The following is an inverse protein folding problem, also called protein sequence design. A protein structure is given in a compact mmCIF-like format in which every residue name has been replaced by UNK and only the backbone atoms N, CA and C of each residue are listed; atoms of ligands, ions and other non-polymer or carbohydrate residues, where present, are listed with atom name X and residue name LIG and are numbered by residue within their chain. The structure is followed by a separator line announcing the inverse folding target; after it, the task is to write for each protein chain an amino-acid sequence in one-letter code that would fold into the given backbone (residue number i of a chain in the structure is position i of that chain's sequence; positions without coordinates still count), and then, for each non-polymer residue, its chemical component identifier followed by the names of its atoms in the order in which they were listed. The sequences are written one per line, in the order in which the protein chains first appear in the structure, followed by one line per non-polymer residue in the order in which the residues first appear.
data_IF_332133471056
#
_entry.id   IF_332133471056
#
_cell.length_a   1.000
_cell.length_b   1.000
_cell.length_c   1.000
_cell.angle_alpha   90.00
_cell.angle_beta   90.00
_cell.angle_gamma   90.00
#
_symmetry.space_group_name_H-M   'P 1'
#
loop_
_entity.id
_entity.type
_entity.pdbx_description
1 polymer ?
#
# COMPACT_ATOMS: atom_id res chain seq x y z
N UNK A 1 -38.14 -10.64 -20.68
CA UNK A 1 -37.80 -10.21 -21.79
C UNK A 1 -36.22 -9.53 -22.04
N UNK A 2 -35.53 -9.94 -23.22
CA UNK A 2 -34.11 -11.02 -23.77
C UNK A 2 -33.83 -9.64 -24.10
N UNK A 3 -32.91 -8.47 -24.24
CA UNK A 3 -31.89 -7.77 -25.21
C UNK A 3 -30.80 -8.56 -25.01
N UNK A 4 -30.35 -8.09 -26.21
CA UNK A 4 -29.05 -8.98 -26.68
C UNK A 4 -27.76 -8.19 -26.35
N UNK A 5 -26.98 -9.52 -26.11
CA UNK A 5 -25.13 -8.72 -26.78
C UNK A 5 -24.74 -8.11 -28.11
N UNK A 6 -23.72 -7.32 -27.44
CA UNK A 6 -23.50 -6.50 -29.57
C UNK A 6 -22.20 -6.66 -28.77
N UNK A 7 -21.66 -7.65 -30.16
CA UNK A 7 -20.34 -7.27 -31.08
C UNK A 7 -19.70 -6.10 -31.51
N UNK A 8 -18.62 -5.96 -30.89
CA UNK A 8 -17.66 -5.04 -32.01
C UNK A 8 -16.78 -5.79 -32.29
N UNK A 9 -16.71 -6.21 -33.43
CA UNK A 9 -15.75 -6.11 -34.66
C UNK A 9 -14.90 -4.89 -34.86
N UNK A 10 -13.57 -4.70 -34.61
CA UNK A 10 -12.95 -3.66 -35.34
C UNK A 10 -11.88 -3.77 -35.22
N UNK A 11 -10.82 -4.62 -35.80
CA UNK A 11 -9.55 -4.94 -36.84
C UNK A 11 -9.64 -3.67 -37.29
N UNK A 12 -8.65 -2.32 -37.42
CA UNK A 12 -8.15 -1.46 -38.42
C UNK A 12 -6.72 -1.64 -38.06
N UNK A 13 -5.66 -2.10 -38.76
CA UNK A 13 -4.16 -1.52 -38.89
C UNK A 13 -4.16 -1.04 -40.13
N UNK A 14 -3.60 0.05 -40.55
CA UNK A 14 -2.08 0.06 -40.76
C UNK A 14 -1.58 1.43 -40.11
N UNK A 15 -0.05 1.82 -40.42
CA UNK A 15 0.71 1.24 -41.81
C UNK A 15 2.54 1.54 -40.86
N UNK A 16 3.61 0.91 -41.95
CA UNK A 16 4.74 1.31 -41.59
C UNK A 16 5.26 2.78 -41.69
N UNK A 17 6.20 3.18 -41.29
CA UNK A 17 7.69 4.28 -41.47
C UNK A 17 8.57 3.38 -41.04
N UNK A 18 9.71 3.90 -41.65
CA UNK A 18 10.63 3.26 -41.68
C UNK A 18 12.04 4.25 -41.56
N UNK A 19 13.52 3.56 -41.23
CA UNK A 19 14.37 4.26 -41.39
C UNK A 19 14.64 6.05 -40.72
N UNK A 20 15.90 5.66 -39.72
CA UNK A 20 16.61 6.60 -39.09
C UNK A 20 17.71 6.08 -38.80
N UNK A 21 18.92 5.87 -39.33
CA UNK A 21 20.45 5.31 -39.06
C UNK A 21 21.16 6.52 -38.91
N UNK A 22 21.53 6.49 -37.85
CA UNK A 22 23.20 7.38 -37.49
C UNK A 22 24.08 6.81 -37.07
N UNK A 23 24.67 6.26 -37.08
CA UNK A 23 26.25 6.04 -36.61
C UNK A 23 26.65 7.17 -35.73
N UNK A 24 27.45 7.30 -34.50
CA UNK A 24 28.74 7.93 -34.45
C UNK A 24 29.75 6.82 -33.76
N UNK A 25 30.81 7.42 -34.39
CA UNK A 25 32.10 7.04 -34.03
C UNK A 25 32.89 7.45 -32.85
N UNK A 26 33.47 7.85 -32.09
CA UNK A 26 34.33 8.35 -30.97
C UNK A 26 35.00 7.70 -30.09
N UNK A 27 36.09 6.45 -30.09
CA UNK A 27 37.39 7.37 -29.73
C UNK A 27 37.80 7.56 -28.63
N UNK A 28 38.20 6.23 -27.98
CA UNK A 28 39.68 6.25 -27.69
C UNK A 28 40.22 7.10 -26.31
N UNK A 29 40.72 6.50 -25.02
CA UNK A 29 41.65 7.00 -24.40
C UNK A 29 41.60 7.92 -22.92
N UNK A 30 41.76 6.02 -22.09
CA UNK A 30 42.52 6.59 -21.45
C UNK A 30 42.59 6.29 -19.80
N UNK A 31 43.87 6.31 -19.30
CA UNK A 31 44.21 5.77 -17.89
C UNK A 31 44.08 4.89 -16.83
N UNK A 32 44.62 3.46 -16.63
CA UNK A 32 44.91 3.35 -16.12
C UNK A 32 45.76 4.09 -14.90
N UNK A 33 45.64 4.14 -13.33
CA UNK A 33 46.25 4.55 -12.42
C UNK A 33 46.16 3.37 -11.49
N UNK A 34 47.37 2.71 -11.32
CA UNK A 34 47.36 1.60 -9.64
C UNK A 34 47.65 2.48 -9.12
N UNK A 35 46.82 2.14 -7.95
CA UNK A 35 47.38 3.02 -6.67
C UNK A 35 47.85 1.50 -5.40
N UNK A 36 48.69 1.26 -5.11
CA UNK A 36 49.23 0.11 -4.16
C UNK A 36 48.42 -0.01 -2.82
N UNK A 37 48.46 -1.32 -2.43
CA UNK A 37 48.43 -1.96 -1.89
C UNK A 37 49.43 -1.27 -0.34
N UNK A 38 48.28 -0.90 0.73
CA UNK A 38 48.50 -0.22 1.70
C UNK A 38 47.66 -1.39 2.89
N UNK A 39 48.60 -2.52 3.12
CA UNK A 39 48.08 -3.49 4.30
C UNK A 39 48.66 -3.13 5.30
N UNK A 40 47.37 -2.19 5.70
CA UNK A 40 46.61 -1.91 7.34
C UNK A 40 46.41 -3.47 7.68
N UNK A 41 47.41 -3.62 8.91
CA UNK A 41 47.07 -4.64 9.79
C UNK A 41 45.95 -4.51 10.49
N UNK A 42 44.71 -5.70 10.87
CA UNK A 42 43.62 -4.88 11.50
C UNK A 42 43.88 -5.24 12.94
N UNK A 43 44.10 -3.83 14.12
CA UNK A 43 43.97 -4.38 15.26
C UNK A 43 43.08 -5.26 15.81
N UNK A 44 42.94 -5.91 15.90
CA UNK A 44 41.61 -6.83 17.22
C UNK A 44 41.57 -5.91 18.25
N UNK A 45 40.50 -4.97 17.96
CA UNK A 45 39.10 -5.43 19.03
C UNK A 45 39.05 -5.98 19.51
N UNK A 46 39.04 -6.37 20.78
CA UNK A 46 38.22 -7.41 21.37
C UNK A 46 36.99 -6.47 21.82
N UNK A 47 35.92 -7.12 21.73
CA UNK A 47 34.48 -6.76 21.74
C UNK A 47 34.37 -7.58 22.75
N UNK A 48 33.81 -7.18 23.93
CA UNK A 48 32.89 -7.45 25.17
C UNK A 48 31.61 -8.39 24.76
N UNK A 49 31.62 -9.59 24.80
CA UNK A 49 30.53 -10.41 25.14
C UNK A 49 29.12 -10.32 26.24
N UNK A 50 29.49 -9.14 25.52
CA UNK A 50 27.59 -8.59 26.80
C UNK A 50 27.20 -7.55 25.94
N UNK A 51 26.84 -7.58 24.35
CA UNK A 51 25.09 -7.47 24.21
C UNK A 51 24.62 -8.61 23.64
N UNK A 52 24.00 -9.30 24.43
CA UNK A 52 22.61 -9.91 23.69
C UNK A 52 21.66 -9.17 22.98
N UNK A 53 21.86 -8.86 21.79
CA UNK A 53 21.21 -8.37 21.20
C UNK A 53 20.07 -9.52 20.75
N UNK A 54 19.24 -8.91 21.57
CA UNK A 54 17.18 -9.30 21.48
C UNK A 54 17.16 -9.12 19.73
N UNK A 55 17.35 -9.69 18.81
CA UNK A 55 16.99 -9.31 17.61
C UNK A 55 15.23 -9.68 17.64
N UNK A 56 14.51 -8.40 18.09
CA UNK A 56 13.13 -9.03 17.87
C UNK A 56 12.95 -9.99 16.47
N UNK A 57 12.83 -11.50 16.99
CA UNK A 57 12.35 -12.44 16.16
C UNK A 57 11.08 -11.73 15.51
N UNK A 58 11.28 -10.49 14.51
CA UNK A 58 9.68 -10.87 13.65
C UNK A 58 8.89 -12.16 13.28
N UNK A 59 8.53 -12.98 14.22
CA UNK A 59 6.98 -14.31 14.26
C UNK A 59 7.01 -13.42 12.87
N UNK A 60 7.25 -14.06 11.64
CA UNK A 60 6.31 -14.14 10.15
C UNK A 60 5.48 -15.08 10.91
N UNK A 61 4.19 -14.11 10.96
CA UNK A 61 3.28 -14.73 11.41
C UNK A 61 2.81 -15.33 10.02
N UNK A 62 3.26 -16.42 9.62
CA UNK A 62 2.69 -17.11 8.37
C UNK A 62 0.97 -17.77 8.70
N UNK A 63 0.50 -16.77 8.58
CA UNK A 63 -0.98 -16.40 8.10
C UNK A 63 -1.27 -16.97 6.54
N UNK A 64 -1.90 -17.70 6.54
CA UNK A 64 -2.77 -18.80 5.71
C UNK A 64 -1.47 -19.77 4.75
N UNK A 65 -1.52 -20.95 5.25
CA UNK A 65 -0.51 -22.41 4.61
C UNK A 65 -0.54 -22.06 3.01
N UNK A 66 -0.95 -21.05 2.27
CA UNK A 66 -0.51 -20.86 0.94
C UNK A 66 0.82 -20.13 0.71
N UNK A 67 1.53 -21.29 -0.34
CA UNK A 67 2.85 -20.90 -0.10
C UNK A 67 3.05 -19.20 -1.16
N UNK A 68 4.52 -18.63 -0.82
CA UNK A 68 4.76 -17.86 -1.24
C UNK A 68 4.71 -17.58 -3.14
N UNK A 69 5.08 -18.51 -3.57
CA UNK A 69 4.47 -19.07 -4.94
C UNK A 69 3.45 -19.21 -5.30
N UNK A 70 2.42 -19.68 -4.34
CA UNK A 70 1.41 -19.58 -4.91
C UNK A 70 0.22 -18.50 -4.55
N UNK A 71 0.85 -17.70 -3.99
CA UNK A 71 0.38 -16.26 -3.75
C UNK A 71 0.84 -15.52 -4.80
N UNK A 72 1.76 -15.39 -5.53
CA UNK A 72 2.16 -15.06 -6.39
C UNK A 72 1.38 -15.50 -8.08
N UNK A 73 1.60 -16.88 -8.03
CA UNK A 73 0.29 -17.52 -9.03
C UNK A 73 -1.06 -16.92 -9.05
N UNK A 74 -1.83 -17.12 -7.36
CA UNK A 74 -2.96 -16.33 -7.53
C UNK A 74 -3.12 -14.80 -8.18
N UNK A 75 -1.88 -14.16 -7.58
CA UNK A 75 -1.98 -12.64 -8.26
C UNK A 75 -1.69 -12.78 -9.94
N UNK A 76 -1.20 -13.54 -10.47
CA UNK A 76 -1.71 -13.50 -12.04
C UNK A 76 -2.69 -14.33 -12.25
N UNK A 77 -2.96 -15.02 -12.24
CA UNK A 77 -4.80 -15.38 -11.92
C UNK A 77 -5.73 -14.06 -12.28
N UNK A 78 -5.19 -13.11 -10.90
CA UNK A 78 -6.41 -12.13 -10.66
C UNK A 78 -5.92 -11.05 -11.50
N UNK A 79 -4.77 -11.06 -12.41
CA UNK A 79 -4.07 -9.90 -13.15
C UNK A 79 -5.02 -10.68 -14.37
N UNK A 80 -4.78 -11.76 -14.94
CA UNK A 80 -5.61 -12.10 -16.07
C UNK A 80 -7.00 -12.23 -16.25
N UNK A 81 -7.97 -11.82 -15.36
CA UNK A 81 -9.26 -12.32 -15.15
C UNK A 81 -9.41 -10.51 -15.10
N UNK A 82 -8.92 -9.62 -14.88
CA UNK A 82 -8.95 -8.00 -14.32
C UNK A 82 -9.39 -7.47 -15.83
N UNK A 83 -10.32 -6.30 -15.89
CA UNK A 83 -10.71 -5.27 -16.89
C UNK A 83 -9.70 -3.87 -17.08
N UNK A 84 -8.82 -4.64 -16.31
CA UNK A 84 -7.51 -3.05 -15.98
C UNK A 84 -6.47 -3.08 -17.11
N UNK A 85 -6.23 -2.00 -17.82
CA UNK A 85 -5.21 -2.03 -18.36
C UNK A 85 -3.66 -1.63 -17.72
N UNK A 86 -2.54 -2.25 -18.62
CA UNK A 86 -1.49 -1.97 -18.27
C UNK A 86 -0.69 -1.11 -18.97
N UNK A 87 -0.22 0.15 -18.91
CA UNK A 87 0.62 1.45 -19.44
C UNK A 87 2.10 0.85 -18.87
N UNK A 88 2.67 0.15 -20.10
CA UNK A 88 4.39 0.28 -20.00
C UNK A 88 4.65 1.14 -20.66
N UNK A 89 6.20 1.52 -20.66
CA UNK A 89 7.00 2.41 -21.54
C UNK A 89 6.95 1.63 -22.74
N UNK A 90 6.72 -0.04 -23.17
CA UNK A 90 6.85 -0.29 -24.65
C UNK A 90 5.92 -0.54 -25.32
N UNK A 91 4.74 0.04 -24.44
CA UNK A 91 3.41 -0.35 -25.06
C UNK A 91 2.02 -0.89 -24.04
N UNK A 92 0.83 -0.97 -24.45
CA UNK A 92 -0.67 -1.00 -23.76
C UNK A 92 -0.83 -2.51 -23.34
N UNK A 93 -0.44 -2.89 -22.32
CA UNK A 93 -1.15 -4.66 -22.32
C UNK A 93 -2.55 -4.94 -21.71
N UNK A 94 -3.41 -5.55 -21.90
CA UNK A 94 -4.53 -6.24 -21.39
C UNK A 94 -3.91 -6.82 -19.88
N UNK A 95 -5.34 -7.31 -19.22
CA UNK A 95 -5.00 -8.28 -18.23
C UNK A 95 -4.28 -9.73 -18.74
N UNK A 96 -4.80 -10.24 -19.79
CA UNK A 96 -4.21 -11.13 -20.50
C UNK A 96 -3.24 -11.10 -20.69
N UNK A 97 -2.50 -9.88 -21.82
CA UNK A 97 -1.33 -10.10 -21.97
C UNK A 97 0.00 -9.82 -20.91
N UNK A 98 -0.71 -9.32 -19.83
CA UNK A 98 0.61 -8.68 -18.62
C UNK A 98 0.45 -9.99 -18.04
N UNK A 99 -0.64 -10.60 -17.99
CA UNK A 99 -0.38 -12.30 -17.09
C UNK A 99 0.44 -13.07 -17.67
N UNK A 100 0.86 -12.74 -19.22
CA UNK A 100 2.01 -14.12 -19.67
C UNK A 100 2.90 -13.09 -19.48
N UNK A 101 3.31 -12.02 -19.48
CA UNK A 101 4.53 -11.62 -18.92
C UNK A 101 5.18 -11.55 -17.85
N UNK A 102 3.80 -11.36 -16.85
CA UNK A 102 4.48 -12.03 -15.42
C UNK A 102 4.98 -13.74 -15.20
N UNK A 103 3.94 -14.26 -15.83
CA UNK A 103 4.09 -16.24 -15.73
C UNK A 103 5.69 -15.54 -16.47
N UNK A 104 6.01 -15.17 -17.74
CA UNK A 104 7.59 -15.29 -18.31
C UNK A 104 8.14 -14.81 -17.40
N UNK A 105 7.98 -13.63 -16.49
CA UNK A 105 9.13 -13.09 -15.47
C UNK A 105 9.40 -13.50 -14.50
N UNK A 106 8.15 -14.37 -13.73
CA UNK A 106 8.22 -15.99 -12.53
C UNK A 106 9.38 -16.57 -12.81
N UNK A 107 9.32 -17.40 -14.18
CA UNK A 107 10.37 -18.27 -14.74
C UNK A 107 11.45 -17.89 -14.57
N UNK A 108 12.19 -16.92 -14.91
CA UNK A 108 12.93 -16.53 -15.00
C UNK A 108 14.21 -15.62 -13.51
N UNK A 109 13.15 -15.45 -12.45
CA UNK A 109 13.51 -14.86 -11.21
C UNK A 109 13.57 -15.51 -10.44
N UNK A 110 15.13 -15.68 -9.43
CA UNK A 110 14.41 -16.20 -8.06
C UNK A 110 14.23 -15.36 -7.38
N UNK A 111 12.66 -15.36 -6.72
CA UNK A 111 11.91 -14.32 -6.31
C UNK A 111 11.75 -14.90 -4.56
N UNK A 112 11.97 -14.35 -3.69
CA UNK A 112 11.59 -15.70 -2.55
C UNK A 112 10.23 -14.95 -1.99
N UNK A 113 9.73 -14.27 -1.55
CA UNK A 113 8.57 -13.84 -1.57
C UNK A 113 7.71 -12.84 -1.82
N UNK A 114 6.17 -13.13 -2.55
CA UNK A 114 5.14 -12.44 -3.39
C UNK A 114 5.57 -10.84 -3.38
N UNK A 115 5.89 -10.50 -1.98
CA UNK A 115 6.07 -8.67 -1.89
C UNK A 115 7.31 -8.17 -2.62
N UNK A 116 8.47 -9.11 -2.51
CA UNK A 116 10.04 -9.03 -3.45
C UNK A 116 9.55 -8.80 -5.02
N UNK A 117 8.33 -9.63 -5.10
CA UNK A 117 8.20 -9.92 -6.38
C UNK A 117 7.63 -8.63 -7.48
N UNK A 118 6.59 -8.08 -6.42
CA UNK A 118 5.88 -6.82 -6.46
C UNK A 118 6.80 -5.60 -6.89
N UNK A 119 7.54 -5.73 -5.39
CA UNK A 119 8.70 -4.76 -5.30
C UNK A 119 9.61 -4.91 -6.80
N UNK A 120 10.06 -5.57 -7.36
CA UNK A 120 11.08 -5.60 -9.00
C UNK A 120 10.42 -5.06 -10.14
N UNK A 121 8.61 -5.61 -9.99
CA UNK A 121 7.65 -5.14 -11.20
C UNK A 121 7.31 -3.39 -11.07
N UNK A 122 7.44 -2.83 -9.39
CA UNK A 122 7.12 -1.86 -9.20
C UNK A 122 8.55 -0.75 -9.35
N UNK A 123 9.54 -1.28 -9.28
CA UNK A 123 11.09 -0.85 -9.38
C UNK A 123 11.33 -0.08 -10.97
N UNK A 124 11.52 0.97 -10.74
CA UNK A 124 11.61 1.79 -11.94
C UNK A 124 12.93 1.48 -12.81
N UNK A 125 12.82 0.82 -14.06
CA UNK A 125 14.02 0.62 -14.82
C UNK A 125 14.47 1.73 -15.25
N UNK A 126 15.76 1.39 -15.43
CA UNK A 126 16.74 2.76 -15.80
C UNK A 126 16.26 3.57 -16.87
N UNK A 127 15.64 4.53 -16.09
CA UNK A 127 15.09 6.00 -17.47
C UNK A 127 14.47 6.58 -16.82
N UNK A 128 14.13 7.67 -17.33
CA UNK A 128 12.99 8.60 -16.68
C UNK A 128 11.78 8.07 -17.48
N UNK A 129 10.27 8.62 -16.39
CA UNK A 129 9.50 7.44 -16.81
C UNK A 129 9.07 6.13 -16.93
N UNK A 130 10.00 5.18 -16.35
CA UNK A 130 9.54 3.77 -16.88
C UNK A 130 8.63 2.74 -15.89
N UNK A 131 7.90 4.04 -14.83
CA UNK A 131 6.92 3.54 -14.00
C UNK A 131 6.01 2.76 -14.80
N UNK A 132 5.49 2.17 -14.50
CA UNK A 132 4.15 0.97 -15.70
C UNK A 132 2.97 1.33 -14.08
N UNK A 133 1.76 1.76 -15.26
CA UNK A 133 0.46 2.36 -14.89
C UNK A 133 -0.21 1.21 -14.85
N UNK A 134 -1.37 1.46 -14.15
CA UNK A 134 -2.86 0.73 -14.08
C UNK A 134 -3.74 1.58 -14.78
N UNK A 135 -4.19 1.58 -15.59
CA UNK A 135 -5.73 2.24 -16.15
C UNK A 135 -6.88 1.46 -15.60
N UNK A 136 -7.55 1.57 -14.56
CA UNK A 136 -9.02 1.02 -14.28
C UNK A 136 -10.65 1.35 -15.00
N UNK A 137 -11.13 0.10 -15.52
CA UNK A 137 -12.68 0.86 -16.22
C UNK A 137 -13.28 2.64 -16.13
N UNK A 138 -12.76 2.99 -14.48
CA UNK A 138 -13.64 4.06 -14.53
C UNK A 138 -12.53 5.14 -15.12
N UNK A 139 -11.58 5.04 -15.70
CA UNK A 139 -10.23 6.02 -16.26
C UNK A 139 -9.63 5.99 -15.21
N UNK A 140 -9.26 5.84 -14.25
CA UNK A 140 -8.15 6.52 -12.97
C UNK A 140 -7.00 5.57 -13.14
N UNK A 141 -5.77 6.10 -13.53
CA UNK A 141 -4.37 5.82 -13.44
C UNK A 141 -3.91 5.64 -11.80
N UNK A 142 -3.41 4.19 -11.82
CA UNK A 142 -2.67 4.10 -10.48
C UNK A 142 -1.33 3.33 -11.07
N UNK A 143 -0.35 3.88 -10.07
CA UNK A 143 1.47 3.16 -9.77
C UNK A 143 0.67 1.82 -9.88
N UNK A 144 1.56 0.82 -10.91
CA UNK A 144 1.03 -0.60 -10.87
C UNK A 144 1.69 -1.42 -9.55
N UNK A 145 2.76 -0.86 -8.61
CA UNK A 145 2.81 -1.52 -7.54
C UNK A 145 1.76 -1.29 -6.73
N UNK A 146 1.54 -0.33 -6.35
CA UNK A 146 0.22 0.06 -5.68
C UNK A 146 -0.96 -0.96 -5.98
N UNK A 147 -1.42 -1.39 -6.71
CA UNK A 147 -2.32 -1.88 -7.63
C UNK A 147 -1.30 -3.51 -7.30
N UNK A 148 -0.75 -3.98 -7.44
CA UNK A 148 0.04 -5.54 -6.89
C UNK A 148 -0.08 -5.37 -6.00
N UNK A 149 0.17 -4.30 -5.04
CA UNK A 149 0.39 -4.59 -3.50
C UNK A 149 -1.09 -5.13 -2.58
N UNK A 150 -2.36 -4.00 -2.84
CA UNK A 150 -3.48 -4.16 -2.60
C UNK A 150 -4.03 -5.47 -3.45
N UNK A 151 -3.86 -6.12 -4.18
CA UNK A 151 -4.31 -7.24 -4.65
C UNK A 151 -3.82 -8.09 -3.66
N UNK A 152 -2.25 -8.30 -3.75
CA UNK A 152 -1.61 -9.19 -2.94
C UNK A 152 -2.31 -9.16 -1.38
N UNK A 153 -2.48 -8.15 -0.91
CA UNK A 153 -2.96 -7.80 0.61
C UNK A 153 -4.41 -8.62 0.57
N UNK A 154 -5.14 -8.55 -0.36
CA UNK A 154 -6.73 -9.06 -0.87
C UNK A 154 -6.55 -10.78 -0.52
N UNK A 155 -5.27 -11.20 -1.25
CA UNK A 155 -5.37 -12.83 -1.38
C UNK A 155 -4.42 -13.23 -0.36
N UNK A 156 -3.72 -12.31 0.73
CA UNK A 156 -3.19 -13.09 2.06
C UNK A 156 -4.71 -12.24 3.15
N UNK A 157 -5.76 -12.53 2.81
CA UNK A 157 -6.57 -12.31 3.79
C UNK A 157 -6.52 -10.97 4.77
N UNK A 158 -5.48 -9.81 4.51
CA UNK A 158 -5.98 -8.66 5.16
C UNK A 158 -6.49 -7.99 4.66
N UNK A 159 -7.55 -7.24 5.98
CA UNK A 159 -8.57 -6.77 5.45
C UNK A 159 -8.64 -5.68 4.87
N UNK A 160 -8.71 -5.12 3.87
CA UNK A 160 -8.60 -4.38 3.28
C UNK A 160 -9.49 -3.03 3.63
N UNK A 161 -10.35 -3.09 4.75
CA UNK A 161 -10.75 -2.20 5.54
C UNK A 161 -9.83 -1.19 5.88
N UNK A 162 -8.44 -1.10 6.17
CA UNK A 162 -7.71 -0.51 7.06
C UNK A 162 -7.27 0.74 6.14
N UNK A 163 -6.94 -0.10 4.78
CA UNK A 163 -6.79 0.85 3.50
C UNK A 163 -8.15 2.14 3.48
N UNK A 164 -9.57 1.52 3.45
CA UNK A 164 -10.24 2.45 2.99
C UNK A 164 -10.56 3.42 4.44
N UNK A 165 -10.30 2.89 5.56
CA UNK A 165 -10.21 4.03 6.67
C UNK A 165 -9.10 4.84 6.25
N UNK A 166 -7.95 4.15 5.92
CA UNK A 166 -6.82 5.43 5.71
C UNK A 166 -6.67 5.93 4.45
N UNK A 167 -7.10 5.71 3.45
CA UNK A 167 -7.58 6.67 2.10
C UNK A 167 -8.83 7.54 2.48
N UNK A 168 -9.77 7.24 2.82
CA UNK A 168 -10.21 8.29 3.79
C UNK A 168 -9.51 9.06 4.68
N UNK A 169 -8.80 8.87 5.08
CA UNK A 169 -7.73 10.07 5.86
C UNK A 169 -6.80 10.73 5.09
N UNK A 170 -6.18 10.01 3.65
CA UNK A 170 -4.90 10.74 3.13
C UNK A 170 -5.25 11.20 1.96
N UNK A 171 -6.48 11.49 1.69
CA UNK A 171 -6.97 12.17 0.28
C UNK A 171 -7.49 13.44 0.64
N UNK A 172 -7.87 13.99 1.71
CA UNK A 172 -8.36 15.18 2.08
C UNK A 172 -7.39 16.04 2.95
N UNK A 173 -7.42 17.38 2.76
CA UNK A 173 -6.81 18.37 3.44
C UNK A 173 -8.29 18.87 4.13
N UNK A 174 -9.07 18.10 4.73
CA UNK A 174 -10.73 18.07 5.40
C UNK A 174 -9.55 18.35 6.71
N UNK A 175 -9.72 19.21 7.46
CA UNK A 175 -9.47 19.63 8.67
C UNK A 175 -11.10 19.38 9.38
N UNK A 176 -11.34 17.51 9.60
CA UNK A 176 -12.92 17.35 9.77
C UNK A 176 -12.86 18.09 11.29
N UNK A 177 -13.81 19.01 11.23
CA UNK A 177 -14.29 19.85 11.95
C UNK A 177 -14.52 18.85 12.97
N UNK A 178 -14.88 19.45 14.38
CA UNK A 178 -15.25 18.86 15.53
C UNK A 178 -16.81 18.06 15.85
N UNK A 179 -17.64 18.84 14.77
CA UNK A 179 -18.80 18.73 14.34
C UNK A 179 -19.30 17.71 13.50
N UNK A 180 -18.22 17.59 12.07
CA UNK A 180 -18.69 16.78 11.40
C UNK A 180 -17.60 15.37 12.10
N UNK A 181 -17.02 15.09 12.81
CA UNK A 181 -16.43 13.98 13.71
C UNK A 181 -17.56 13.70 14.08
N UNK A 182 -18.48 14.46 14.92
CA UNK A 182 -19.88 14.28 15.78
C UNK A 182 -20.96 13.67 15.24
N UNK A 183 -20.68 14.09 14.02
CA UNK A 183 -22.10 13.60 13.18
C UNK A 183 -21.90 12.21 12.14
N UNK A 184 -20.72 11.82 12.34
CA UNK A 184 -20.13 10.78 11.61
C UNK A 184 -20.13 9.71 13.03
N UNK A 185 -19.93 10.23 14.17
CA UNK A 185 -20.42 9.06 15.57
C UNK A 185 -21.56 8.89 15.43
N UNK A 186 -22.86 9.56 15.57
CA UNK A 186 -23.90 9.93 15.67
C UNK A 186 -24.66 8.89 14.29
N UNK A 187 -24.21 8.57 13.43
CA UNK A 187 -24.37 7.93 11.76
C UNK A 187 -23.81 6.68 12.20
N UNK A 188 -22.89 6.08 13.06
CA UNK A 188 -22.39 5.07 12.78
C UNK A 188 -22.87 3.82 12.97
N UNK A 189 -23.97 4.04 13.92
CA UNK A 189 -24.67 2.63 14.67
C UNK A 189 -24.07 2.06 15.68
N UNK A 190 -22.97 2.40 16.26
CA UNK A 190 -21.84 1.37 16.76
C UNK A 190 -22.33 2.09 18.29
N UNK A 191 -21.85 0.61 18.73
CA UNK A 191 -22.07 0.96 20.27
C UNK A 191 -20.77 1.30 21.02
N UNK A 192 -20.83 2.43 22.14
CA UNK A 192 -19.53 2.65 22.29
C UNK A 192 -19.62 2.61 23.79
N UNK A 193 -18.45 1.74 24.49
CA UNK A 193 -18.37 1.51 25.91
C UNK A 193 -17.02 2.57 26.75
N UNK A 194 -17.83 2.57 27.92
CA UNK A 194 -16.87 3.92 28.47
C UNK A 194 -16.02 3.19 29.25
N UNK A 195 -14.96 2.87 29.37
CA UNK A 195 -13.73 2.47 30.43
C UNK A 195 -14.46 2.52 31.74
N UNK A 196 -14.29 1.24 32.43
CA UNK A 196 -14.81 1.61 34.21
C UNK A 196 -13.88 2.52 34.77
N UNK A 197 -13.71 3.48 35.49
CA UNK A 197 -13.59 4.37 36.21
C UNK A 197 -12.63 3.42 37.17
N UNK A 198 -11.36 3.71 37.27
CA UNK A 198 -10.62 3.22 38.08
C UNK A 198 -10.15 4.65 39.78
N UNK A 199 -10.73 3.71 40.76
CA UNK A 199 -10.83 4.71 41.99
C UNK A 199 -9.24 5.00 42.12
N UNK A 200 -8.42 5.90 42.90
CA UNK A 200 -7.15 5.75 43.49
C UNK A 200 -6.75 4.81 44.33
N UNK A 201 -8.04 4.42 44.64
CA UNK A 201 -7.45 3.04 45.60
C UNK A 201 -7.03 1.51 44.60
N UNK A 202 -6.97 1.47 43.48
CA UNK A 202 -7.05 0.37 42.57
C UNK A 202 -8.22 -0.09 42.45
N UNK A 203 -9.89 0.18 43.04
CA UNK A 203 -10.85 -0.30 42.57
C UNK A 203 -11.21 0.12 41.68
N UNK A 204 -12.02 -0.82 40.60
CA UNK A 204 -13.17 -0.49 39.60
C UNK A 204 -14.36 -0.14 39.92
N UNK A 205 -14.80 1.08 40.35
CA UNK A 205 -16.16 1.39 40.72
C UNK A 205 -17.26 1.82 39.26
N UNK A 206 -18.17 0.54 39.46
CA UNK A 206 -19.33 0.71 38.49
C UNK A 206 -19.24 -0.29 37.10
N UNK A 207 -20.11 -0.67 36.65
CA UNK A 207 -20.48 -1.42 35.82
C UNK A 207 -20.37 -0.54 34.27
N UNK A 208 -19.29 -1.07 33.59
CA UNK A 208 -19.49 -0.83 31.73
C UNK A 208 -20.48 0.35 31.19
N UNK A 209 -20.69 1.44 31.07
CA UNK A 209 -21.49 2.12 30.46
C UNK A 209 -21.89 1.69 29.47
N UNK A 210 -22.75 1.29 28.54
CA UNK A 210 -22.84 1.52 27.13
C UNK A 210 -23.57 2.48 26.75
N UNK A 211 -23.20 3.09 25.48
CA UNK A 211 -23.86 4.27 24.85
C UNK A 211 -23.86 4.01 23.76
N UNK A 212 -25.37 4.04 22.95
CA UNK A 212 -25.70 4.00 21.90
C UNK A 212 -25.14 5.13 20.69
N UNK A 213 -24.82 5.15 19.70
CA UNK A 213 -24.29 6.15 18.66
C UNK A 213 -24.75 7.95 19.04
N UNK A 214 -25.77 7.96 19.05
CA UNK A 214 -26.64 9.11 19.15
C UNK A 214 -26.56 9.97 20.64
N UNK A 215 -26.59 9.06 21.88
CA UNK A 215 -26.48 8.81 23.26
C UNK A 215 -24.74 9.45 23.35
N UNK A 216 -24.13 9.24 22.77
CA UNK A 216 -22.31 9.28 23.04
C UNK A 216 -21.82 10.45 21.96
N UNK A 217 -22.77 10.88 20.87
CA UNK A 217 -22.60 11.86 19.74
C UNK A 217 -23.10 13.19 20.89
N UNK A 218 -24.53 12.66 21.59
CA UNK A 218 -24.64 14.08 22.32
C UNK A 218 -23.85 14.22 23.93
N UNK A 219 -23.82 13.63 24.10
CA UNK A 219 -22.22 13.39 25.43
C UNK A 219 -21.32 14.09 25.01
N UNK A 220 -20.56 14.24 23.52
CA UNK A 220 -19.57 14.82 23.27
C UNK A 220 -20.03 15.90 22.85
N UNK A 221 -20.99 16.25 22.49
CA UNK A 221 -21.20 17.78 21.92
C UNK A 221 -21.48 18.30 23.03
N UNK A 222 -22.56 17.95 24.39
CA UNK A 222 -22.29 18.86 25.66
C UNK A 222 -20.70 19.03 26.23
N UNK A 223 -19.55 17.70 26.13
CA UNK A 223 -18.69 18.22 26.65
C UNK A 223 -17.63 19.33 25.99
N UNK A 224 -18.07 18.81 24.42
CA UNK A 224 -17.16 20.04 23.44
C UNK A 224 -17.98 21.25 23.97
N UNK A 225 -19.31 21.77 24.18
CA UNK A 225 -19.81 23.07 24.38
C UNK A 225 -19.10 23.28 25.51
N UNK A 226 -18.92 22.50 26.67
CA UNK A 226 -18.29 22.75 28.20
C UNK A 226 -16.67 23.69 28.21
N UNK A 227 -16.12 22.62 27.40
CA UNK A 227 -14.74 23.21 27.03
C UNK A 227 -14.76 24.37 26.04
N UNK A 228 -15.60 24.98 25.73
CA UNK A 228 -15.57 26.24 25.28
C UNK A 228 -14.93 26.79 23.84
N UNK A 229 -15.41 27.61 23.27
CA UNK A 229 -15.12 28.35 21.42
C UNK A 229 -13.37 28.18 21.45
N UNK A 230 -12.42 27.98 22.74
CA UNK A 230 -10.87 27.53 22.34
C UNK A 230 -10.47 26.27 21.80
N UNK A 231 -10.93 25.32 22.05
CA UNK A 231 -11.38 23.59 21.00
C UNK A 231 -11.68 23.87 19.96
N UNK A 232 -10.69 24.25 19.14
CA UNK A 232 -11.03 24.10 16.93
C UNK A 232 -10.79 23.05 16.89
N UNK A 233 -9.70 22.20 17.13
CA UNK A 233 -9.10 21.25 16.55
C UNK A 233 -9.17 19.81 17.15
N UNK A 234 -9.06 18.48 16.22
CA UNK A 234 -9.91 17.59 16.95
C UNK A 234 -9.20 16.94 17.72
N UNK A 235 -7.80 16.91 17.45
CA UNK A 235 -7.06 16.27 17.98
C UNK A 235 -6.77 16.89 19.76
N UNK A 236 -6.72 18.02 19.87
CA UNK A 236 -6.75 18.71 21.27
C UNK A 236 -8.31 18.69 21.93
N UNK A 237 -9.29 18.00 21.16
CA UNK A 237 -10.43 17.87 21.62
C UNK A 237 -10.55 16.22 21.87
N UNK A 238 -9.96 15.24 21.51
CA UNK A 238 -9.35 14.16 21.73
C UNK A 238 -8.54 13.99 22.87
N UNK A 239 -7.45 14.77 23.11
CA UNK A 239 -6.41 14.58 24.10
C UNK A 239 -7.54 15.40 24.91
N UNK A 240 -8.37 16.22 25.26
CA UNK A 240 -8.75 16.34 26.63
C UNK A 240 -10.03 16.15 27.10
N UNK A 241 -10.52 14.77 26.20
CA UNK A 241 -11.45 13.64 26.41
C UNK A 241 -11.39 12.35 26.87
N UNK A 242 -10.29 12.51 26.36
CA UNK A 242 -9.31 11.14 27.36
C UNK A 242 -9.06 10.53 28.41
#
# INVERSE_FOLDING_TARGET
MVVAMRSCDGCVRPSVVQTGSTRAVGVLAGWLVFLPLACGTPNPREVDETEQQVEPQRTVRDHDGTSEVDKIHKLIEVVRGCDATFVHPEGIHDGEAEAALLDHRVSRMSVSTARQFVDVLGAARQGKGSEVKVRLADGAELPAKEWYLARLEEIEGVPTSARRAQQLSSNLPVTLGILDALTIVERSNERFVAPARTLPNGKTKGKRKEYDSSEFAEMLRKKWEFLGADVRDLDAFIEEIA
#
